data_IF_543395993121
#
_entry.id   IF_543395993121
#
_cell.length_a   1.000
_cell.length_b   1.000
_cell.length_c   1.000
_cell.angle_alpha   90.00
_cell.angle_beta   90.00
_cell.angle_gamma   90.00
#
_symmetry.space_group_name_H-M   'P 1'
#
loop_
_entity.id
_entity.type
_entity.pdbx_description
1 polymer ?
#
# COMPACT_ATOMS: atom_id res chain seq x y z
N UNK A 1 42.46 1.94 18.80
CA UNK A 1 44.17 1.65 18.46
C UNK A 1 45.34 3.05 18.76
N UNK A 2 44.37 4.55 19.20
CA UNK A 2 45.46 4.92 19.46
C UNK A 2 46.08 4.81 20.79
N UNK A 3 45.49 3.99 22.02
CA UNK A 3 46.14 3.84 23.27
C UNK A 3 47.32 2.93 23.07
N UNK A 4 46.83 1.54 21.77
CA UNK A 4 47.98 0.80 21.48
C UNK A 4 49.11 1.55 21.34
N UNK A 5 49.27 2.46 20.00
CA UNK A 5 50.27 3.55 19.35
C UNK A 5 50.92 4.19 20.28
N UNK A 6 50.58 4.78 21.60
CA UNK A 6 50.73 5.31 22.52
C UNK A 6 51.64 4.20 23.39
N UNK A 7 51.45 2.90 23.32
CA UNK A 7 52.18 1.76 23.83
C UNK A 7 53.30 1.67 23.54
N UNK A 8 53.03 1.42 22.39
CA UNK A 8 53.97 1.29 21.22
C UNK A 8 55.43 2.28 21.11
N UNK A 9 55.07 3.58 20.76
CA UNK A 9 55.91 4.50 21.09
C UNK A 9 56.62 4.74 22.26
N UNK A 10 56.32 4.77 23.64
CA UNK A 10 56.89 4.45 24.98
C UNK A 10 58.19 3.18 25.10
N UNK A 11 57.79 1.73 25.12
CA UNK A 11 57.71 0.39 25.11
C UNK A 11 58.55 -0.34 23.90
N UNK A 12 58.53 0.51 22.80
CA UNK A 12 58.35 -0.71 21.72
C UNK A 12 57.09 -1.18 21.00
N UNK A 13 57.16 -1.64 19.44
CA UNK A 13 55.64 -2.59 18.82
C UNK A 13 56.11 -3.64 19.23
N UNK A 14 57.08 -4.78 20.10
CA UNK A 14 57.10 -6.38 19.44
C UNK A 14 55.94 -6.70 20.62
N UNK A 15 55.56 -6.70 21.57
CA UNK A 15 54.66 -7.08 22.21
C UNK A 15 53.37 -6.56 22.40
N UNK A 16 52.88 -5.43 22.03
CA UNK A 16 51.86 -4.43 23.24
C UNK A 16 50.32 -5.33 22.17
N UNK A 17 50.98 -5.45 20.63
CA UNK A 17 49.94 -6.13 19.63
C UNK A 17 49.60 -7.33 20.32
N UNK A 18 49.74 -8.23 20.41
CA UNK A 18 49.36 -9.38 21.36
C UNK A 18 47.99 -9.32 22.15
N UNK A 19 48.12 -8.19 23.12
CA UNK A 19 47.77 -7.95 24.38
C UNK A 19 46.25 -7.10 23.61
N UNK A 20 46.64 -5.83 22.70
CA UNK A 20 45.55 -5.27 21.83
C UNK A 20 44.50 -6.54 21.18
N UNK A 21 45.57 -7.17 20.39
CA UNK A 21 44.46 -7.96 19.45
C UNK A 21 43.85 -9.27 19.83
N UNK A 22 44.06 -9.62 21.42
CA UNK A 22 43.66 -10.73 21.68
C UNK A 22 42.21 -10.08 22.78
N UNK A 23 42.70 -8.93 23.22
CA UNK A 23 41.54 -8.32 24.26
C UNK A 23 40.45 -8.14 23.28
N UNK A 24 41.30 -7.21 22.07
CA UNK A 24 39.61 -6.64 21.17
C UNK A 24 39.25 -8.35 20.71
N UNK A 25 39.48 -8.90 20.42
CA UNK A 25 39.09 -10.25 19.76
C UNK A 25 38.14 -11.24 20.40
N UNK A 26 39.10 -11.74 21.50
CA UNK A 26 38.19 -12.33 22.66
C UNK A 26 36.73 -11.71 23.25
N UNK A 27 37.52 -10.23 23.96
CA UNK A 27 36.66 -9.18 24.77
C UNK A 27 35.33 -8.79 23.36
N UNK A 28 35.66 -8.51 22.29
CA UNK A 28 34.39 -8.33 21.74
C UNK A 28 33.68 -9.42 21.23
N UNK A 29 34.43 -10.47 21.37
CA UNK A 29 33.02 -11.61 20.45
C UNK A 29 33.07 -12.32 21.77
N UNK A 30 33.29 -12.31 23.04
CA UNK A 30 32.33 -12.83 24.04
C UNK A 30 31.43 -11.20 24.86
N UNK A 31 31.69 -9.89 24.60
CA UNK A 31 30.14 -9.25 24.77
C UNK A 31 29.32 -9.37 23.59
N UNK A 32 29.64 -9.69 22.63
CA UNK A 32 28.65 -9.58 21.46
C UNK A 32 27.92 -11.07 21.69
N UNK A 33 28.48 -12.08 21.75
CA UNK A 33 27.81 -13.37 21.78
C UNK A 33 27.08 -13.04 23.65
N UNK A 34 26.88 -12.63 24.11
CA UNK A 34 26.72 -12.86 25.50
C UNK A 34 25.97 -11.80 25.37
N UNK A 35 25.64 -10.41 25.05
CA UNK A 35 24.20 -9.48 24.27
C UNK A 35 23.56 -10.71 23.42
N UNK A 36 24.18 -10.73 22.64
CA UNK A 36 23.28 -11.67 22.28
C UNK A 36 22.21 -12.72 22.30
N UNK A 37 23.30 -14.01 23.36
CA UNK A 37 22.54 -14.80 24.43
C UNK A 37 21.56 -14.43 25.03
N UNK A 38 21.37 -13.40 25.90
CA UNK A 38 20.41 -12.21 26.39
C UNK A 38 19.76 -12.37 25.52
N UNK A 39 19.26 -11.20 24.56
CA UNK A 39 18.73 -10.62 23.90
C UNK A 39 17.72 -12.18 23.27
N UNK A 40 18.73 -12.79 22.60
CA UNK A 40 17.77 -13.97 21.95
C UNK A 40 16.79 -14.89 22.86
N UNK A 41 17.17 -15.11 24.34
CA UNK A 41 16.93 -15.79 25.09
C UNK A 41 15.56 -14.83 25.65
N UNK A 42 15.70 -13.66 26.03
CA UNK A 42 14.57 -12.66 26.88
C UNK A 42 13.40 -12.90 25.66
N UNK A 43 13.93 -12.49 23.88
CA UNK A 43 12.82 -12.14 22.97
C UNK A 43 12.26 -13.37 22.41
N UNK A 44 12.72 -14.35 22.82
CA UNK A 44 12.53 -16.00 22.88
C UNK A 44 11.34 -16.58 23.42
N UNK A 45 11.50 -15.96 24.58
CA UNK A 45 10.63 -16.47 25.90
C UNK A 45 9.16 -15.41 25.51
N UNK A 46 9.55 -14.27 25.73
CA UNK A 46 8.15 -13.60 24.90
C UNK A 46 8.04 -13.15 23.82
N UNK A 47 8.34 -14.14 22.85
CA UNK A 47 7.64 -14.36 21.52
C UNK A 47 6.91 -15.47 21.72
N UNK A 48 7.40 -16.74 22.57
CA UNK A 48 6.41 -18.03 22.56
C UNK A 48 5.42 -17.43 24.06
N UNK A 49 5.32 -16.61 25.27
CA UNK A 49 4.32 -16.34 25.05
C UNK A 49 3.03 -15.72 24.45
N UNK A 50 3.47 -14.48 23.57
CA UNK A 50 2.78 -14.04 22.76
C UNK A 50 1.88 -14.86 21.74
N UNK A 51 2.71 -16.28 21.26
CA UNK A 51 2.28 -17.17 20.81
C UNK A 51 1.38 -18.05 21.51
N UNK A 52 1.22 -18.70 22.29
CA UNK A 52 0.57 -18.39 23.59
C UNK A 52 -1.05 -18.12 24.02
N UNK A 53 -0.42 -17.13 23.84
CA UNK A 53 -1.82 -16.07 24.16
C UNK A 53 -2.37 -15.93 22.79
N UNK A 54 -1.66 -15.42 21.40
CA UNK A 54 -2.77 -16.21 20.46
C UNK A 54 -3.62 -16.96 20.41
N UNK A 55 -2.85 -18.55 20.50
CA UNK A 55 -3.31 -19.86 20.75
C UNK A 55 -4.87 -19.77 21.06
N UNK A 56 -4.42 -19.37 22.78
CA UNK A 56 -5.39 -18.73 23.49
C UNK A 56 -6.62 -17.91 23.21
N UNK A 57 -6.45 -16.84 22.57
CA UNK A 57 -7.83 -16.47 21.85
C UNK A 57 -7.95 -17.08 20.97
N UNK A 58 -7.87 -17.66 19.87
CA UNK A 58 -8.07 -18.58 19.18
C UNK A 58 -8.97 -19.88 19.17
N UNK A 59 -8.55 -20.37 20.49
CA UNK A 59 -9.37 -21.26 20.82
C UNK A 59 -10.73 -20.99 21.44
N UNK A 60 -10.63 -20.36 22.02
CA UNK A 60 -11.83 -19.16 22.46
C UNK A 60 -12.63 -18.80 21.77
N UNK A 61 -12.16 -18.20 20.59
CA UNK A 61 -12.56 -17.64 19.48
C UNK A 61 -13.70 -19.06 18.97
N UNK A 62 -13.00 -20.34 18.21
CA UNK A 62 -13.59 -21.21 17.91
C UNK A 62 -14.32 -22.08 18.42
N UNK A 63 -14.43 -21.81 20.00
CA UNK A 63 -15.17 -22.45 20.78
C UNK A 63 -16.80 -21.73 20.91
N UNK A 64 -16.62 -20.56 20.90
CA UNK A 64 -17.61 -19.68 20.70
C UNK A 64 -18.38 -19.79 19.64
N UNK A 65 -17.75 -20.02 18.47
CA UNK A 65 -18.37 -20.32 17.33
C UNK A 65 -19.09 -21.27 17.05
N UNK A 66 -18.53 -22.58 17.84
CA UNK A 66 -19.03 -24.01 17.79
C UNK A 66 -20.42 -23.58 18.24
N UNK A 67 -20.53 -22.73 20.13
CA UNK A 67 -21.21 -23.17 21.03
C UNK A 67 -22.27 -22.31 19.81
N UNK A 68 -22.24 -21.46 19.19
CA UNK A 68 -23.14 -20.42 18.37
C UNK A 68 -23.88 -21.43 17.32
N UNK A 69 -22.99 -22.20 16.24
CA UNK A 69 -23.50 -23.13 15.30
C UNK A 69 -24.14 -23.96 16.25
N UNK A 70 -24.03 -24.85 17.30
CA UNK A 70 -25.16 -25.57 17.99
C UNK A 70 -26.10 -24.88 18.54
N UNK A 71 -26.51 -23.76 18.83
CA UNK A 71 -27.40 -22.98 19.16
C UNK A 71 -28.07 -22.68 18.26
N UNK A 72 -27.66 -22.33 17.07
CA UNK A 72 -28.39 -22.58 15.68
C UNK A 72 -29.21 -23.13 15.20
N UNK A 73 -28.81 -24.61 15.31
CA UNK A 73 -29.21 -25.76 14.81
C UNK A 73 -30.53 -26.11 15.90
N UNK A 74 -30.17 -25.80 16.91
CA UNK A 74 -30.75 -26.49 17.67
C UNK A 74 -32.54 -25.42 17.89
N UNK A 75 -32.52 -24.23 17.67
CA UNK A 75 -33.19 -23.21 17.00
C UNK A 75 -33.80 -23.90 15.72
N UNK A 76 -33.24 -24.57 14.75
CA UNK A 76 -33.51 -24.47 13.75
C UNK A 76 -34.39 -25.92 13.68
N UNK A 77 -33.91 -26.62 14.65
CA UNK A 77 -34.67 -28.20 14.59
C UNK A 77 -36.32 -27.85 15.12
N UNK A 78 -36.02 -27.31 16.29
CA UNK A 78 -36.83 -26.85 17.44
C UNK A 78 -38.37 -25.69 16.48
N UNK A 79 -37.73 -25.46 15.60
CA UNK A 79 -38.73 -24.64 14.73
C UNK A 79 -39.42 -25.67 13.29
N UNK A 80 -38.33 -26.28 13.05
CA UNK A 80 -38.94 -27.94 11.83
C UNK A 80 -39.97 -28.39 13.03
N UNK A 81 -39.74 -29.04 14.18
CA UNK A 81 -41.03 -29.59 15.02
C UNK A 81 -42.05 -28.90 15.01
N UNK A 82 -41.86 -27.41 15.41
CA UNK A 82 -43.36 -26.45 15.74
C UNK A 82 -44.15 -26.49 14.40
N UNK A 83 -43.36 -26.62 13.24
CA UNK A 83 -43.76 -26.61 11.97
C UNK A 83 -44.62 -27.77 11.23
N UNK A 84 -44.38 -28.85 11.62
CA UNK A 84 -45.03 -29.87 11.37
C UNK A 84 -46.03 -30.20 12.44
N UNK A 85 -46.01 -29.64 13.43
CA UNK A 85 -47.40 -29.74 14.40
C UNK A 85 -48.13 -28.61 14.32
N UNK A 86 -48.77 -27.79 13.54
CA UNK A 86 -49.05 -26.05 12.54
C UNK A 86 -49.71 -26.63 11.87
N UNK A 87 -49.19 -28.03 10.63
CA UNK A 87 -49.42 -28.43 9.58
C UNK A 87 -50.71 -29.35 9.31
N UNK A 88 -51.41 -29.44 10.81
CA UNK A 88 -52.60 -30.32 10.88
C UNK A 88 -54.08 -29.15 10.81
N UNK A 89 -53.81 -27.97 10.91
CA UNK A 89 -54.26 -26.81 10.94
C UNK A 89 -54.51 -25.63 10.44
N UNK A 90 -54.01 -25.68 9.25
CA UNK A 90 -54.54 -24.23 8.26
C UNK A 90 -54.84 -24.23 6.89
N UNK A 91 -55.70 -25.32 6.06
CA UNK A 91 -56.39 -24.74 5.12
C UNK A 91 -57.04 -24.15 4.87
N UNK A 92 -56.86 -22.54 4.40
CA UNK A 92 -58.03 -21.65 3.71
C UNK A 92 -57.15 -20.47 2.95
N UNK A 93 -57.78 -20.63 1.53
CA UNK A 93 -57.64 -19.83 0.32
C UNK A 93 -57.97 -18.62 0.95
N UNK A 94 -57.17 -17.51 0.81
CA UNK A 94 -58.31 -16.06 -0.21
C UNK A 94 -57.59 -15.42 -1.28
N UNK A 95 -57.75 -15.75 -2.72
CA UNK A 95 -57.48 -15.14 -3.35
C UNK A 95 -58.23 -13.61 -3.60
N UNK A 96 -57.81 -12.63 -3.97
CA UNK A 96 -58.94 -11.69 -4.14
C UNK A 96 -57.97 -11.24 -5.15
N UNK A 97 -59.05 -11.11 -6.39
CA UNK A 97 -59.07 -10.17 -7.44
C UNK A 97 -59.12 -8.70 -7.25
N UNK A 98 -58.64 -7.94 -8.17
CA UNK A 98 -58.86 -6.18 -8.18
C UNK A 98 -59.32 -6.43 -9.81
N UNK A 99 -59.96 -5.18 -10.30
CA UNK A 99 -60.81 -5.25 -11.98
C UNK A 99 -60.57 -3.56 -12.02
N UNK A 100 -60.70 -3.47 -13.31
CA UNK A 100 -60.84 -2.13 -14.04
C UNK A 100 -60.39 -0.57 -13.24
N UNK A 101 -59.64 0.08 -14.17
CA UNK A 101 -60.30 1.09 -15.44
C UNK A 101 -59.78 2.29 -15.87
N UNK A 102 -60.02 3.35 -16.46
CA UNK A 102 -59.26 3.55 -18.29
C UNK A 102 -58.18 4.36 -18.23
N UNK A 103 -57.37 4.36 -19.25
CA UNK A 103 -56.19 5.35 -19.32
C UNK A 103 -56.71 5.93 -20.76
N UNK A 104 -56.89 7.35 -20.76
CA UNK A 104 -57.10 7.86 -21.92
C UNK A 104 -57.15 9.47 -21.58
N UNK A 105 -55.74 9.99 -21.20
CA UNK A 105 -54.65 11.18 -21.44
C UNK A 105 -53.45 11.00 -21.13
N UNK A 106 -52.53 10.26 -21.39
CA UNK A 106 -51.09 10.17 -20.74
C UNK A 106 -50.50 10.36 -22.60
N UNK A 107 -50.98 9.85 -23.67
CA UNK A 107 -50.36 9.45 -24.79
C UNK A 107 -49.38 10.39 -25.41
N UNK A 108 -48.97 11.37 -24.84
CA UNK A 108 -48.27 12.28 -25.92
C UNK A 108 -46.95 12.68 -24.90
N UNK A 109 -46.82 12.80 -23.54
CA UNK A 109 -45.94 13.44 -22.72
C UNK A 109 -44.89 11.91 -22.41
N UNK A 110 -45.96 10.62 -22.43
CA UNK A 110 -44.80 9.63 -23.01
C UNK A 110 -44.20 8.70 -23.85
N UNK A 111 -44.45 9.88 -24.90
CA UNK A 111 -43.21 9.55 -26.40
C UNK A 111 -41.98 10.16 -26.49
N UNK A 112 -42.31 11.33 -25.56
CA UNK A 112 -41.18 12.02 -25.35
C UNK A 112 -40.18 11.56 -24.54
N UNK A 113 -40.46 11.32 -23.44
CA UNK A 113 -39.98 10.63 -22.13
C UNK A 113 -39.22 9.21 -22.71
N UNK A 114 -40.24 7.95 -23.65
CA UNK A 114 -39.71 6.94 -24.28
C UNK A 114 -38.38 6.85 -24.93
N UNK A 115 -38.32 8.29 -25.83
CA UNK A 115 -37.50 8.63 -27.02
C UNK A 115 -35.83 9.14 -26.25
N UNK A 116 -35.91 9.94 -25.03
CA UNK A 116 -34.95 10.52 -24.73
C UNK A 116 -34.58 9.56 -23.75
N UNK A 117 -35.31 8.60 -22.45
CA UNK A 117 -34.42 7.36 -22.14
C UNK A 117 -34.33 6.07 -23.04
N UNK A 118 -34.66 6.46 -24.07
CA UNK A 118 -33.98 5.04 -24.82
C UNK A 118 -32.52 5.80 -25.70
N UNK A 119 -32.32 7.00 -25.60
CA UNK A 119 -31.36 7.78 -25.84
C UNK A 119 -30.15 7.59 -24.89
N UNK A 120 -30.51 8.07 -23.99
CA UNK A 120 -30.03 8.02 -22.42
C UNK A 120 -29.68 6.38 -21.94
N UNK A 121 -30.47 5.34 -22.59
CA UNK A 121 -30.13 4.08 -22.71
C UNK A 121 -29.15 3.56 -23.38
N UNK A 122 -28.96 3.87 -24.39
CA UNK A 122 -27.86 3.72 -25.46
C UNK A 122 -26.87 4.33 -25.22
N UNK A 123 -26.52 5.59 -24.60
CA UNK A 123 -25.58 6.33 -24.25
C UNK A 123 -24.92 5.51 -23.23
N UNK A 124 -25.64 5.39 -22.20
CA UNK A 124 -25.29 4.56 -20.84
C UNK A 124 -25.07 2.90 -21.37
N UNK A 125 -25.50 2.40 -22.30
CA UNK A 125 -25.04 1.03 -22.81
C UNK A 125 -23.56 1.51 -23.43
N UNK A 126 -23.39 2.25 -24.24
CA UNK A 126 -22.07 2.35 -25.00
C UNK A 126 -21.12 3.05 -23.92
N UNK A 127 -21.32 3.55 -22.72
CA UNK A 127 -20.68 4.24 -21.88
C UNK A 127 -20.00 3.23 -20.57
N UNK A 128 -20.79 2.30 -20.96
CA UNK A 128 -20.13 0.96 -19.96
C UNK A 128 -19.81 0.11 -20.70
N UNK A 129 -19.85 -0.22 -22.45
CA UNK A 129 -18.86 -0.97 -23.11
C UNK A 129 -17.39 -0.86 -23.33
N UNK A 130 -17.18 0.76 -23.14
CA UNK A 130 -16.20 1.74 -23.20
C UNK A 130 -15.51 1.64 -22.04
N UNK A 131 -16.58 1.53 -20.44
CA UNK A 131 -15.83 1.40 -18.95
C UNK A 131 -15.29 -0.11 -19.23
N UNK A 132 -16.30 -1.29 -19.45
CA UNK A 132 -15.51 -2.86 -19.54
C UNK A 132 -14.30 -2.88 -20.59
N UNK A 133 -14.49 -2.12 -21.52
CA UNK A 133 -13.44 -2.15 -22.32
C UNK A 133 -12.10 -1.93 -22.02
N UNK A 134 -12.26 -0.33 -21.43
CA UNK A 134 -11.14 -0.04 -20.59
C UNK A 134 -10.35 -0.89 -19.17
N UNK A 135 -11.27 -1.15 -18.36
CA UNK A 135 -11.58 -2.43 -17.41
C UNK A 135 -10.40 -3.62 -17.62
N UNK A 136 -11.07 -3.91 -18.89
CA UNK A 136 -10.26 -5.34 -19.35
C UNK A 136 -8.59 -4.79 -20.32
N UNK A 137 -8.68 -4.02 -20.53
CA UNK A 137 -7.19 -3.01 -20.63
C UNK A 137 -6.02 -2.92 -19.50
N UNK A 138 -6.66 -2.56 -18.19
CA UNK A 138 -5.76 -2.37 -17.53
C UNK A 138 -5.36 -3.34 -17.20
N UNK A 139 -6.34 -4.76 -16.71
CA UNK A 139 -6.18 -5.96 -16.68
C UNK A 139 -5.27 -6.74 -17.24
N UNK A 140 -5.09 -6.63 -18.36
CA UNK A 140 -3.87 -7.05 -19.38
C UNK A 140 -2.48 -7.12 -19.13
N UNK A 141 -1.42 -8.08 -18.95
CA UNK A 141 -0.54 -8.60 -18.77
C UNK A 141 0.58 -7.20 -19.53
N UNK A 142 -0.07 -7.39 -21.05
CA UNK A 142 0.44 -6.23 -21.79
C UNK A 142 0.62 -4.46 -21.14
N UNK A 143 -0.31 -4.51 -20.89
CA UNK A 143 -0.45 -3.09 -19.95
C UNK A 143 0.77 -3.01 -18.43
N UNK A 144 0.51 -4.06 -17.97
CA UNK A 144 1.34 -4.18 -16.69
C UNK A 144 3.01 -4.20 -17.08
N UNK A 145 3.15 -4.74 -18.45
CA UNK A 145 5.00 -4.95 -18.76
C UNK A 145 5.02 -3.49 -19.26
N UNK A 146 3.95 -2.71 -19.74
CA UNK A 146 3.95 -1.83 -20.33
C UNK A 146 4.64 -0.66 -19.19
N UNK A 147 4.01 -0.31 -18.57
CA UNK A 147 3.87 0.52 -16.99
C UNK A 147 5.10 0.15 -16.52
N UNK A 148 5.40 -1.31 -16.17
CA UNK A 148 6.60 -1.75 -15.67
C UNK A 148 8.00 -1.07 -16.83
N UNK A 149 8.08 -1.18 -17.92
CA UNK A 149 9.24 -0.73 -18.53
C UNK A 149 8.88 0.91 -19.14
N UNK A 150 7.77 1.73 -18.47
CA UNK A 150 7.89 2.88 -18.42
C UNK A 150 9.10 3.62 -17.25
N UNK A 151 8.52 2.69 -15.96
CA UNK A 151 9.24 3.40 -15.10
C UNK A 151 10.98 2.60 -14.84
N UNK A 152 10.82 1.71 -15.58
CA UNK A 152 12.51 1.19 -15.82
C UNK A 152 13.53 2.41 -16.62
N UNK A 153 12.70 2.88 -17.88
CA UNK A 153 13.08 3.79 -18.72
C UNK A 153 13.21 4.89 -17.98
N UNK A 154 12.33 5.35 -17.37
CA UNK A 154 12.45 6.69 -16.51
C UNK A 154 13.77 6.41 -15.31
N UNK A 155 13.85 5.43 -14.98
CA UNK A 155 14.92 4.93 -13.62
C UNK A 155 16.56 5.30 -14.62
N UNK A 156 16.88 4.99 -15.70
CA UNK A 156 17.60 4.87 -16.40
C UNK A 156 18.03 6.35 -16.95
N UNK A 157 17.12 6.84 -17.23
CA UNK A 157 17.25 8.54 -17.86
C UNK A 157 17.54 9.03 -16.53
N UNK A 158 17.10 8.71 -15.37
CA UNK A 158 17.46 9.19 -13.85
C UNK A 158 19.15 8.93 -13.61
N UNK A 159 19.70 7.67 -13.84
CA UNK A 159 20.71 7.27 -13.77
C UNK A 159 21.94 8.24 -14.69
N UNK A 160 21.24 8.46 -15.92
CA UNK A 160 22.33 8.76 -16.71
C UNK A 160 22.99 10.32 -16.54
N UNK A 161 22.29 11.22 -15.67
CA UNK A 161 22.04 12.11 -14.96
C UNK A 161 24.09 12.66 -14.45
N UNK A 162 24.78 13.29 -14.97
CA UNK A 162 26.15 12.94 -14.05
C UNK A 162 26.63 14.33 -14.13
N UNK A 163 27.86 14.86 -13.27
CA UNK A 163 28.70 16.09 -13.08
C UNK A 163 28.76 16.73 -14.52
N UNK A 164 29.24 17.63 -14.72
CA UNK A 164 29.30 18.31 -16.05
C UNK A 164 28.38 17.35 -17.24
N UNK A 165 27.44 17.27 -17.07
CA UNK A 165 27.24 17.11 -18.69
C UNK A 165 26.66 17.80 -19.69
N UNK A 166 26.64 17.07 -20.98
CA UNK A 166 26.86 18.04 -22.10
C UNK A 166 25.23 18.63 -22.08
N UNK A 167 25.08 19.68 -22.57
CA UNK A 167 23.49 20.23 -23.02
C UNK A 167 22.40 19.19 -23.84
N UNK A 168 23.36 18.58 -25.16
CA UNK A 168 22.10 17.91 -25.49
C UNK A 168 21.33 16.68 -24.59
N UNK A 169 22.51 16.41 -23.72
CA UNK A 169 21.88 15.35 -22.83
C UNK A 169 20.72 16.17 -21.41
N UNK A 170 21.12 17.18 -20.90
CA UNK A 170 20.08 18.14 -20.57
C UNK A 170 18.63 18.04 -21.01
N UNK A 171 19.14 18.49 -22.66
CA UNK A 171 17.94 18.71 -23.22
C UNK A 171 16.75 17.34 -23.37
N UNK A 172 17.39 15.90 -23.42
CA UNK A 172 17.26 14.61 -23.63
C UNK A 172 16.92 14.96 -22.43
N UNK A 173 17.49 14.80 -21.62
CA UNK A 173 16.54 14.23 -19.82
C UNK A 173 15.35 15.21 -20.00
N UNK A 174 15.14 16.67 -20.14
CA UNK A 174 13.99 17.17 -20.06
C UNK A 174 12.94 16.88 -20.74
N UNK A 175 13.03 16.84 -21.82
CA UNK A 175 12.34 16.30 -23.01
C UNK A 175 11.15 14.86 -22.63
N UNK A 176 12.24 13.64 -22.19
CA UNK A 176 12.03 12.53 -21.64
C UNK A 176 11.26 12.72 -20.35
N UNK A 177 11.52 13.67 -19.01
CA UNK A 177 10.70 13.84 -18.55
C UNK A 177 9.31 14.05 -18.14
N UNK A 178 9.41 15.19 -19.62
CA UNK A 178 8.40 15.48 -19.74
C UNK A 178 7.03 14.51 -20.53
N UNK A 179 7.74 13.85 -20.89
CA UNK A 179 6.67 12.61 -21.98
C UNK A 179 6.70 11.31 -20.92
N UNK A 180 7.54 11.06 -19.38
CA UNK A 180 7.06 10.27 -18.71
C UNK A 180 6.11 10.69 -17.87
N UNK A 181 5.57 12.17 -17.45
CA UNK A 181 4.97 12.88 -16.65
C UNK A 181 3.50 12.48 -17.53
N UNK A 182 3.29 13.08 -18.70
CA UNK A 182 2.44 13.00 -19.78
C UNK A 182 1.93 11.48 -19.83
N UNK A 183 2.84 10.83 -19.86
CA UNK A 183 2.91 9.42 -19.87
C UNK A 183 1.91 8.26 -18.45
N UNK A 184 2.42 8.48 -17.19
CA UNK A 184 2.04 8.39 -15.78
C UNK A 184 0.59 9.03 -15.79
N UNK A 185 0.33 10.72 -16.21
CA UNK A 185 -0.63 11.22 -15.83
C UNK A 185 -1.86 10.22 -16.73
N UNK A 186 -1.32 10.20 -18.15
CA UNK A 186 -2.34 8.86 -18.56
C UNK A 186 -2.86 7.60 -18.42
N UNK A 187 -1.64 6.98 -17.70
CA UNK A 187 -2.23 5.69 -16.68
C UNK A 187 -2.99 6.26 -15.69
N UNK A 188 -2.48 7.62 -15.02
CA UNK A 188 -3.70 7.46 -13.51
C UNK A 188 -5.16 7.70 -14.26
N UNK A 189 -5.21 8.88 -15.29
CA UNK A 189 -6.70 8.80 -16.06
C UNK A 189 -7.01 7.16 -16.20
N UNK A 190 -6.68 6.59 -16.91
CA UNK A 190 -6.95 5.18 -17.51
C UNK A 190 -7.51 4.57 -16.37
N UNK A 191 -6.50 4.20 -15.17
CA UNK A 191 -7.16 3.62 -14.10
C UNK A 191 -8.44 4.39 -13.56
N UNK A 192 -8.17 5.54 -13.49
CA UNK A 192 -9.47 6.67 -12.64
C UNK A 192 -10.72 6.02 -13.42
N UNK A 193 -10.97 5.99 -14.90
CA UNK A 193 -12.02 6.12 -15.13
C UNK A 193 -12.30 4.13 -15.06
N UNK A 194 -11.36 3.49 -14.92
CA UNK A 194 -11.65 1.84 -14.92
C UNK A 194 -12.41 1.72 -13.77
N UNK A 195 -11.55 1.98 -12.82
CA UNK A 195 -12.13 1.86 -11.24
C UNK A 195 -13.22 2.82 -11.08
N UNK A 196 -13.43 3.87 -11.10
CA UNK A 196 -14.13 4.75 -10.56
C UNK A 196 -13.74 5.65 -9.65
N UNK A 197 -13.78 7.18 -9.51
CA UNK A 197 -13.30 8.01 -8.50
C UNK A 197 -12.66 7.01 -6.84
N UNK A 198 -14.10 6.54 -6.19
CA UNK A 198 -14.18 6.64 -4.81
C UNK A 198 -13.53 5.42 -5.11
N UNK A 199 -14.05 3.93 -5.74
CA UNK A 199 -12.99 2.76 -5.48
C UNK A 199 -11.43 3.07 -5.76
N UNK A 200 -10.98 4.24 -6.78
CA UNK A 200 -9.78 4.38 -6.96
C UNK A 200 -9.18 4.96 -5.54
N UNK A 201 -9.52 6.30 -4.81
CA UNK A 201 -9.40 6.47 -3.62
C UNK A 201 -9.60 5.80 -2.26
N UNK A 202 -10.17 4.92 -2.63
CA UNK A 202 -10.16 3.70 -1.12
C UNK A 202 -8.55 3.07 -1.08
N UNK A 203 -8.05 2.32 -2.34
CA UNK A 203 -6.98 1.66 -2.10
C UNK A 203 -5.65 3.02 -1.81
N UNK A 204 -5.03 2.09 -0.91
CA UNK A 204 -3.67 2.89 -0.55
C UNK A 204 -2.35 2.96 -1.60
N UNK A 205 -2.23 2.01 -2.67
CA UNK A 205 -0.98 1.93 -3.64
C UNK A 205 -1.81 3.12 -4.63
N UNK A 206 -2.88 3.33 -5.04
CA UNK A 206 -3.88 4.29 -6.20
C UNK A 206 -3.75 5.57 -5.70
N UNK A 207 -3.65 5.32 -3.93
CA UNK A 207 -3.76 7.25 -3.48
C UNK A 207 -2.45 7.76 -3.82
N UNK A 208 -0.71 6.54 -3.55
CA UNK A 208 0.36 6.63 -3.47
C UNK A 208 0.79 7.38 -5.32
N UNK A 209 0.06 6.43 -5.88
CA UNK A 209 0.15 6.56 -7.31
C UNK A 209 -0.17 7.60 -7.81
N UNK A 210 -1.26 8.61 -6.98
CA UNK A 210 -2.21 9.71 -7.84
C UNK A 210 -1.28 11.17 -6.97
N UNK A 211 -0.37 10.36 -5.66
CA UNK A 211 0.56 11.38 -4.80
C UNK A 211 1.78 12.00 -5.85
N UNK A 212 2.40 10.84 -6.36
CA UNK A 212 3.41 10.78 -7.33
C UNK A 212 3.21 11.50 -8.79
N UNK A 213 1.99 11.25 -9.31
CA UNK A 213 1.90 11.99 -10.18
C UNK A 213 1.73 13.28 -9.81
N UNK A 214 0.70 13.54 -8.86
CA UNK A 214 0.45 15.17 -8.53
C UNK A 214 1.85 15.66 -8.37
N UNK A 215 3.02 15.12 -7.15
CA UNK A 215 4.14 16.00 -7.19
C UNK A 215 5.21 15.78 -8.76
N UNK A 216 4.76 14.84 -9.35
CA UNK A 216 5.45 15.29 -10.89
C UNK A 216 4.65 16.45 -11.63
N UNK A 217 3.83 16.60 -11.64
CA UNK A 217 3.09 18.06 -12.51
C UNK A 217 3.36 19.09 -11.98
N UNK A 218 3.60 19.04 -10.65
CA UNK A 218 4.17 20.51 -9.75
C UNK A 218 5.22 20.50 -9.80
N UNK A 219 6.12 19.66 -9.74
CA UNK A 219 7.76 19.82 -10.60
C UNK A 219 7.74 20.41 -12.40
N UNK A 220 7.08 20.05 -12.96
CA UNK A 220 7.23 20.41 -14.33
C UNK A 220 6.86 21.92 -14.21
N UNK A 221 5.44 21.61 -13.92
CA UNK A 221 5.10 23.07 -13.71
C UNK A 221 5.91 24.37 -13.11
N UNK A 222 6.93 23.88 -12.03
CA UNK A 222 7.32 25.07 -11.61
C UNK A 222 8.82 25.54 -11.97
N UNK A 223 9.08 24.02 -12.81
CA UNK A 223 10.23 24.40 -13.65
C UNK A 223 9.91 25.19 -14.71
N UNK A 224 9.10 25.18 -15.27
CA UNK A 224 8.75 25.61 -16.88
C UNK A 224 8.52 27.65 -16.79
N UNK A 225 7.84 27.45 -15.34
CA UNK A 225 7.46 29.23 -14.75
C UNK A 225 9.06 29.70 -14.16
N UNK A 226 9.80 29.14 -13.83
CA UNK A 226 11.11 30.08 -13.44
C UNK A 226 10.98 30.76 -12.00
N UNK A 227 9.95 30.31 -11.24
CA UNK A 227 9.38 31.18 -9.72
C UNK A 227 10.29 30.87 -8.90
N UNK A 228 10.90 29.76 -8.81
CA UNK A 228 11.86 29.30 -7.48
C UNK A 228 13.15 28.72 -7.54
N UNK A 229 13.39 29.40 -6.28
CA UNK A 229 15.20 29.29 -6.18
C UNK A 229 15.43 27.52 -6.60
N UNK A 230 16.81 27.91 -7.05
CA UNK A 230 17.79 26.47 -7.45
C UNK A 230 17.48 25.52 -6.57
N UNK A 231 17.64 26.19 -5.14
CA UNK A 231 17.41 24.46 -4.45
C UNK A 231 16.17 23.96 -4.21
N UNK A 232 15.06 24.72 -4.71
CA UNK A 232 13.78 24.02 -4.55
C UNK A 232 13.43 22.98 -5.19
N UNK A 233 14.05 23.25 -6.76
CA UNK A 233 13.71 22.69 -7.71
C UNK A 233 15.28 21.41 -7.43
N UNK A 234 16.31 21.16 -6.90
CA UNK A 234 16.62 20.10 -6.99
C UNK A 234 16.15 19.08 -5.81
N UNK A 235 15.16 19.78 -4.84
CA UNK A 235 14.48 18.50 -3.93
C UNK A 235 13.29 18.22 -5.23
N UNK A 236 12.70 19.27 -5.92
CA UNK A 236 11.89 18.34 -6.29
C UNK A 236 11.99 17.28 -7.57
N UNK A 237 13.11 17.50 -8.06
CA UNK A 237 13.95 16.72 -9.32
C UNK A 237 14.01 15.50 -8.11
N UNK A 238 14.29 14.94 -7.00
CA UNK A 238 14.38 14.41 -6.30
C UNK A 238 13.42 13.52 -6.32
N UNK A 239 11.80 14.04 -6.22
CA UNK A 239 10.44 13.71 -6.28
C UNK A 239 10.37 12.17 -7.36
N UNK A 240 11.16 12.64 -8.55
CA UNK A 240 11.50 11.63 -9.37
C UNK A 240 11.64 10.32 -8.85
N UNK A 241 12.22 9.94 -7.89
CA UNK A 241 13.04 8.53 -7.61
C UNK A 241 11.59 8.02 -7.02
N UNK A 242 10.37 8.74 -6.47
CA UNK A 242 9.26 8.21 -5.91
C UNK A 242 8.76 7.47 -7.41
N UNK A 243 8.82 7.68 -8.71
CA UNK A 243 8.42 6.51 -9.55
C UNK A 243 8.79 5.18 -9.28
N UNK A 244 10.33 5.19 -8.69
CA UNK A 244 10.54 3.53 -8.85
C UNK A 244 9.77 2.84 -8.24
N UNK A 245 9.03 3.50 -6.74
CA UNK A 245 8.15 2.67 -5.96
C UNK A 245 6.85 2.21 -6.35
N UNK A 246 6.66 2.84 -7.65
CA UNK A 246 5.01 2.25 -8.25
C UNK A 246 5.85 0.80 -8.84
N UNK A 247 6.78 0.38 -8.58
CA UNK A 247 7.66 -1.01 -9.22
C UNK A 247 6.63 -2.22 -7.98
N UNK A 248 6.39 -1.55 -6.12
CA UNK A 248 6.22 -2.07 -5.08
C UNK A 248 4.60 -2.55 -5.38
N UNK A 249 4.19 -1.62 -6.33
CA UNK A 249 2.20 -1.82 -6.22
C UNK A 249 2.13 -3.51 -7.37
N UNK A 250 2.89 -2.98 -8.12
CA UNK A 250 3.26 -4.02 -9.51
C UNK A 250 3.83 -5.41 -8.92
N UNK A 251 4.55 -5.94 -8.03
CA UNK A 251 5.33 -6.85 -7.55
C UNK A 251 4.38 -7.46 -6.36
N UNK A 252 3.98 -8.06 -6.35
CA UNK A 252 2.83 -8.62 -5.45
C UNK A 252 3.84 -9.32 -3.97
N UNK A 253 4.57 -9.68 -4.11
CA UNK A 253 6.12 -10.01 -3.65
C UNK A 253 6.00 -9.04 -2.07
N UNK A 254 6.60 -8.24 -2.93
CA UNK A 254 7.10 -6.79 -2.34
C UNK A 254 5.97 -5.87 -2.16
N UNK A 255 4.78 -5.82 -2.35
CA UNK A 255 3.48 -5.36 -2.09
C UNK A 255 3.34 -6.05 -0.65
N UNK A 256 3.01 -7.34 -0.62
CA UNK A 256 2.92 -7.99 1.03
C UNK A 256 3.93 -7.57 1.90
N UNK A 257 5.38 -7.43 1.19
CA UNK A 257 5.88 -7.17 2.26
C UNK A 257 5.87 -6.00 2.70
N UNK A 258 6.01 -4.80 1.46
CA UNK A 258 5.39 -3.34 2.16
C UNK A 258 4.59 -3.51 3.31
N UNK A 259 3.33 -4.21 2.84
CA UNK A 259 1.86 -3.87 3.67
C UNK A 259 2.20 -5.04 5.49
N UNK A 260 3.23 -5.75 5.02
CA UNK A 260 3.41 -6.62 6.53
C UNK A 260 4.74 -5.07 7.20
N UNK A 261 5.33 -4.42 6.70
CA UNK A 261 6.15 -3.86 7.28
C UNK A 261 5.48 -2.78 7.78
N UNK A 262 4.71 -2.29 6.97
CA UNK A 262 3.75 -0.84 7.79
C UNK A 262 2.99 -1.73 8.56
N UNK A 263 2.77 -2.45 8.66
CA UNK A 263 1.70 -3.09 9.82
C UNK A 263 2.79 -3.03 11.48
N UNK A 264 4.05 -3.77 10.92
CA UNK A 264 4.81 -3.96 12.08
C UNK A 264 5.49 -2.42 12.55
N UNK A 265 5.99 -1.37 11.58
CA UNK A 265 6.28 -0.43 11.97
C UNK A 265 5.05 0.75 12.96
N UNK A 266 4.10 0.21 13.41
CA UNK A 266 3.20 1.17 14.39
C UNK A 266 3.65 0.85 15.58
N UNK A 267 4.04 -0.53 15.80
CA UNK A 267 4.52 -0.84 17.04
C UNK A 267 5.94 -1.04 17.02
N UNK A 268 6.39 -0.72 16.21
CA UNK A 268 8.20 -0.08 16.38
C UNK A 268 7.97 1.75 16.57
N UNK A 269 7.00 2.45 16.38
CA UNK A 269 7.28 3.99 16.62
C UNK A 269 7.18 3.78 18.02
N UNK A 270 6.17 3.26 19.04
CA UNK A 270 6.68 3.47 20.30
C UNK A 270 7.87 3.58 21.13
N UNK A 271 8.38 2.75 20.60
CA UNK A 271 9.97 2.59 20.80
C UNK A 271 10.59 3.33 21.03
N UNK A 272 10.52 4.01 18.78
CA UNK A 272 11.20 4.62 18.75
C UNK A 272 11.30 6.06 19.46
N UNK A 273 9.99 6.49 20.13
CA UNK A 273 9.81 7.76 20.34
C UNK A 273 10.65 7.69 22.10
N UNK A 274 10.22 6.66 22.72
CA UNK A 274 11.04 6.58 23.91
C UNK A 274 12.54 6.33 23.86
N UNK A 275 13.12 5.88 22.59
CA UNK A 275 14.45 6.19 22.25
C UNK A 275 14.88 7.41 21.58
N UNK A 276 13.71 8.25 21.67
CA UNK A 276 14.07 9.72 21.06
C UNK A 276 14.11 10.49 22.35
N UNK A 277 12.87 10.13 23.03
CA UNK A 277 13.19 11.01 24.51
C UNK A 277 14.35 10.73 25.15
N UNK A 278 14.71 9.64 25.65
CA UNK A 278 16.10 9.15 26.10
C UNK A 278 17.16 10.06 25.38
N UNK A 279 17.25 10.00 24.37
CA UNK A 279 17.87 10.91 23.71
C UNK A 279 17.79 12.34 23.77
N UNK A 280 17.07 12.88 23.92
CA UNK A 280 16.90 14.37 24.69
C UNK A 280 17.06 14.53 25.63
N UNK A 281 16.69 13.57 26.66
CA UNK A 281 17.18 13.62 28.48
C UNK A 281 18.50 13.59 28.32
N UNK A 282 19.24 12.92 27.67
CA UNK A 282 20.81 13.45 27.61
C UNK A 282 21.50 14.32 27.02
N UNK A 283 20.81 15.01 26.14
CA UNK A 283 21.00 15.65 25.33
C UNK A 283 21.37 17.55 25.82
N UNK A 284 19.99 17.40 27.38
CA UNK A 284 19.76 18.47 27.79
C UNK A 284 20.76 18.49 29.03
N UNK A 285 20.89 16.57 29.60
CA UNK A 285 22.00 17.00 30.77
C UNK A 285 23.94 17.19 30.24
N UNK A 286 23.67 17.08 29.19
CA UNK A 286 25.05 17.37 28.38
C UNK A 286 24.74 18.68 28.10
#
# INVERSE_FOLDING_TARGET
TQVMYWINDAEGNTWPWFYFVSLILLGSFFVLNLILGVLSGEFSKEKEKIDRREVFQRERELKRQQQDYQGYKEWIEKADELSDEDNDDQSEEINSTFDHGPNQEVHIEEIAKSHCHKMLKRIRKSKNRWRRSVVAFTKTKQFFILILSLVFLNTVVLTSEHHNQPLWQDLFQDIANSIFVALFTLEMVIKMLALGLTEYFSKMFNKFDFFVVICSIIELSLTNSNIINPIGLSVLRCARLLRVFKLTQYWDSLRSLVEKLLKSMKSIFSLLLLMALFIVIFALLG
#
